data_IF_096464627513
#
_entry.id   IF_096464627513
#
_cell.length_a   1.000
_cell.length_b   1.000
_cell.length_c   1.000
_cell.angle_alpha   90.00
_cell.angle_beta   90.00
_cell.angle_gamma   90.00
#
_symmetry.space_group_name_H-M   'P 1'
#
loop_
_entity.id
_entity.type
_entity.pdbx_description
1 polymer ?
#
# COMPACT_ATOMS: atom_id res chain seq x y z
N UNK A 1 30.28 19.99 1.59
CA UNK A 1 28.89 19.52 1.18
C UNK A 1 28.54 20.31 0.58
N UNK A 2 28.31 21.10 -0.44
CA UNK A 2 27.66 21.81 -0.93
C UNK A 2 26.49 21.62 -1.68
N UNK A 3 26.22 20.58 -2.14
CA UNK A 3 24.83 19.57 -2.65
C UNK A 3 24.24 18.62 -2.29
N UNK A 4 23.20 18.18 -1.65
CA UNK A 4 23.04 16.58 -1.64
C UNK A 4 21.54 16.62 -2.28
N UNK A 5 21.22 15.55 -2.81
CA UNK A 5 19.48 15.29 -3.28
C UNK A 5 19.38 14.29 -2.40
N UNK A 6 17.62 13.96 -1.97
CA UNK A 6 17.50 12.57 -1.23
C UNK A 6 16.46 12.35 -2.40
N UNK A 7 16.50 10.84 -2.56
CA UNK A 7 16.55 10.02 -3.97
C UNK A 7 15.45 8.49 -3.52
N UNK A 8 15.41 8.59 -2.00
CA UNK A 8 14.81 7.93 -1.70
C UNK A 8 14.76 7.24 -0.70
N UNK A 9 13.56 6.54 0.31
CA UNK A 9 13.40 6.54 1.92
C UNK A 9 12.96 4.91 1.62
N UNK A 10 13.52 4.14 2.59
CA UNK A 10 12.61 2.88 2.90
C UNK A 10 12.53 2.87 4.62
N UNK A 11 11.30 1.98 4.93
CA UNK A 11 11.18 2.31 6.40
C UNK A 11 11.23 0.48 7.11
N UNK A 12 11.24 0.54 8.40
CA UNK A 12 10.73 -0.57 8.67
C UNK A 12 10.62 -0.16 10.66
N UNK A 13 9.26 -0.08 10.74
CA UNK A 13 8.91 0.13 11.78
C UNK A 13 8.65 -1.50 12.66
N UNK A 14 9.94 -1.46 13.73
CA UNK A 14 9.88 -2.05 14.71
C UNK A 14 8.79 -1.54 15.94
N UNK A 15 7.80 -2.15 16.13
CA UNK A 15 7.04 -2.11 17.29
C UNK A 15 7.51 -1.11 18.00
N UNK A 16 6.72 -0.01 18.79
CA UNK A 16 7.05 1.06 19.91
C UNK A 16 7.13 2.20 19.31
N UNK A 17 6.88 3.15 18.14
CA UNK A 17 6.93 4.44 18.01
C UNK A 17 8.77 4.34 17.26
N UNK A 18 9.34 3.89 17.20
CA UNK A 18 10.65 3.66 16.60
C UNK A 18 10.32 3.60 15.03
N UNK A 19 10.82 4.79 14.32
CA UNK A 19 11.00 4.28 13.23
C UNK A 19 12.58 4.49 12.80
N UNK A 20 12.78 3.28 11.78
CA UNK A 20 14.21 2.97 11.44
C UNK A 20 13.70 3.73 9.93
N UNK A 21 14.61 4.47 8.95
CA UNK A 21 14.62 4.22 8.01
C UNK A 21 15.86 4.54 7.27
N UNK A 22 16.20 4.64 5.76
CA UNK A 22 17.29 4.44 4.89
C UNK A 22 16.73 5.84 3.44
N UNK A 23 17.74 6.58 3.85
CA UNK A 23 17.64 7.64 2.69
C UNK A 23 19.13 7.15 1.78
N UNK A 24 18.77 7.71 0.69
CA UNK A 24 19.47 7.54 -0.90
C UNK A 24 20.17 8.78 -0.73
N UNK A 25 21.01 9.35 -0.57
CA UNK A 25 21.82 10.16 -0.74
C UNK A 25 22.75 10.58 -2.00
N UNK A 26 22.89 11.48 -3.07
CA UNK A 26 23.67 12.36 -3.28
C UNK A 26 24.42 13.01 -3.16
N UNK A 27 25.64 13.59 -2.87
CA UNK A 27 26.60 14.05 -2.53
C UNK A 27 27.54 14.10 -3.14
N UNK A 28 27.77 15.48 -3.76
CA UNK A 28 29.06 16.43 -4.28
C UNK A 28 30.38 16.26 -3.01
N UNK A 29 31.59 15.88 -3.25
CA UNK A 29 32.36 15.61 -2.50
C UNK A 29 33.52 15.93 -3.43
N UNK A 30 34.23 17.07 -2.80
CA UNK A 30 34.99 17.55 -3.15
C UNK A 30 36.58 16.57 -2.94
N UNK A 31 37.56 16.26 -3.47
CA UNK A 31 38.64 15.23 -3.05
C UNK A 31 39.92 16.31 -3.55
N UNK A 32 40.66 17.31 -2.40
CA UNK A 32 41.68 17.64 -2.36
C UNK A 32 43.14 16.41 -2.36
N UNK A 33 43.86 16.20 -3.41
CA UNK A 33 45.01 15.61 -2.85
C UNK A 33 46.05 16.46 -2.93
N UNK A 34 47.11 16.61 -2.14
CA UNK A 34 48.49 17.25 -1.58
C UNK A 34 49.43 16.93 -2.28
N UNK A 35 49.57 17.23 -3.91
CA UNK A 35 50.93 17.03 -4.21
C UNK A 35 52.21 18.13 -3.77
N UNK A 36 53.48 17.73 -3.94
CA UNK A 36 54.33 18.32 -3.67
C UNK A 36 54.29 20.12 -4.43
N UNK A 37 53.76 20.11 -5.26
CA UNK A 37 53.75 21.19 -5.98
C UNK A 37 52.40 21.75 -6.70
N UNK A 38 51.28 20.86 -6.64
CA UNK A 38 50.13 21.61 -7.33
C UNK A 38 48.66 20.69 -6.34
N UNK A 39 47.72 22.03 -6.21
CA UNK A 39 46.92 21.76 -5.64
C UNK A 39 45.15 21.38 -6.71
N UNK A 40 45.39 19.87 -7.12
CA UNK A 40 44.56 19.41 -7.96
C UNK A 40 43.08 19.53 -6.83
N UNK A 41 41.92 19.82 -7.31
CA UNK A 41 40.79 19.72 -6.53
C UNK A 41 39.62 18.91 -7.77
N UNK A 42 39.48 17.68 -7.53
CA UNK A 42 38.51 17.30 -8.25
C UNK A 42 36.66 16.92 -7.52
N UNK A 43 36.30 17.49 -7.89
CA UNK A 43 34.51 16.98 -7.23
C UNK A 43 33.91 15.44 -8.33
N UNK A 44 33.30 15.14 -7.48
CA UNK A 44 33.26 13.56 -7.66
C UNK A 44 31.51 13.17 -6.51
N UNK A 45 30.69 13.40 -7.67
CA UNK A 45 29.34 12.97 -6.99
C UNK A 45 29.49 11.30 -6.38
N UNK A 46 28.53 10.99 -5.34
CA UNK A 46 28.61 9.67 -4.80
C UNK A 46 27.48 9.66 -4.25
N UNK A 47 26.66 8.61 -4.64
CA UNK A 47 25.77 7.81 -3.60
C UNK A 47 26.27 7.24 -2.85
N UNK A 48 25.07 7.51 -1.80
CA UNK A 48 25.25 6.92 -0.12
C UNK A 48 24.22 6.31 0.07
N UNK A 49 23.75 5.00 0.86
CA UNK A 49 22.92 5.17 2.11
C UNK A 49 23.22 5.26 3.30
N UNK A 50 22.50 6.10 3.98
CA UNK A 50 22.49 6.66 5.08
C UNK A 50 20.85 6.04 6.34
N UNK A 51 21.73 5.20 6.97
CA UNK A 51 20.75 4.35 7.77
C UNK A 51 20.28 5.54 9.34
N UNK A 52 19.29 6.17 9.34
CA UNK A 52 18.77 6.86 10.49
C UNK A 52 17.63 5.51 11.62
N UNK A 53 17.46 6.17 12.68
CA UNK A 53 16.45 5.97 14.03
C UNK A 53 15.95 7.06 14.20
N UNK A 54 14.80 7.31 14.72
CA UNK A 54 13.75 8.44 15.05
C UNK A 54 12.55 8.18 16.05
N UNK A 55 12.00 8.61 16.80
CA UNK A 55 10.82 8.26 17.23
C UNK A 55 10.37 9.44 16.70
N UNK A 56 9.02 8.41 16.33
CA UNK A 56 7.61 8.82 15.75
C UNK A 56 6.44 9.11 17.02
N UNK A 57 6.42 10.53 17.38
CA UNK A 57 5.61 11.23 18.25
C UNK A 57 5.20 12.64 17.85
N UNK A 58 4.13 12.87 17.20
CA UNK A 58 3.98 13.88 16.80
C UNK A 58 4.67 14.90 15.18
N UNK A 59 5.40 14.01 14.99
CA UNK A 59 6.53 14.75 13.81
C UNK A 59 7.79 13.36 14.21
N UNK A 60 8.97 13.79 13.30
CA UNK A 60 9.98 13.10 13.68
C UNK A 60 10.71 13.64 14.96
N UNK A 61 11.15 12.69 15.90
CA UNK A 61 12.03 13.20 17.29
C UNK A 61 13.36 12.72 17.18
N UNK A 62 14.30 13.53 17.59
CA UNK A 62 16.01 12.71 17.69
C UNK A 62 16.38 11.76 16.83
N UNK A 63 16.45 12.30 15.57
CA UNK A 63 16.86 11.73 14.48
C UNK A 63 18.10 11.20 14.59
N UNK A 64 18.66 10.05 14.53
CA UNK A 64 19.79 10.00 14.67
C UNK A 64 20.50 9.15 13.18
N UNK A 65 21.31 9.47 12.92
CA UNK A 65 22.42 8.64 11.84
C UNK A 65 23.39 7.60 12.86
N UNK A 66 22.43 5.98 12.39
CA UNK A 66 23.36 4.77 12.57
C UNK A 66 24.15 4.63 11.77
N UNK A 67 24.23 4.47 10.48
CA UNK A 67 25.38 3.92 9.99
C UNK A 67 25.37 4.68 8.17
N UNK A 68 26.32 4.93 7.78
CA UNK A 68 26.63 5.47 6.38
C UNK A 68 27.26 4.27 5.56
N UNK A 69 26.86 3.66 4.29
CA UNK A 69 27.49 2.90 3.83
C UNK A 69 27.64 3.72 2.31
N UNK A 70 28.45 3.03 1.69
CA UNK A 70 28.31 3.46 -0.11
C UNK A 70 26.83 2.66 -0.44
N UNK A 71 26.13 3.38 -1.61
CA UNK A 71 25.00 2.86 -1.80
C UNK A 71 24.61 1.68 -2.93
N UNK A 72 24.50 0.44 -2.70
CA UNK A 72 24.69 -0.56 -3.59
C UNK A 72 23.43 -0.96 -3.66
N UNK A 73 22.58 -1.24 -5.21
CA UNK A 73 21.62 -1.42 -6.02
C UNK A 73 21.02 -2.88 -5.45
N UNK A 74 21.69 -3.76 -5.20
CA UNK A 74 21.17 -5.16 -5.05
C UNK A 74 20.84 -5.14 -3.50
N UNK A 75 21.14 -4.45 -2.43
CA UNK A 75 20.72 -4.24 -1.08
C UNK A 75 19.59 -3.10 -1.20
N UNK A 76 19.00 -3.03 -2.31
CA UNK A 76 18.10 -2.04 -2.36
C UNK A 76 16.60 -2.56 -2.32
N UNK A 77 16.21 -3.03 -1.43
CA UNK A 77 14.67 -3.54 -0.71
C UNK A 77 13.73 -3.61 -1.96
N UNK A 78 13.23 -3.97 -3.16
CA UNK A 78 11.81 -2.97 -3.66
C UNK A 78 10.97 -2.85 -2.62
N UNK A 79 10.16 -3.82 -1.93
CA UNK A 79 9.62 -3.33 -1.63
C UNK A 79 9.01 -2.69 -0.19
N UNK A 80 10.36 -2.15 0.24
CA UNK A 80 10.90 -1.29 1.26
C UNK A 80 11.00 0.30 0.74
N UNK A 81 10.81 0.27 -0.52
CA UNK A 81 11.36 1.49 -1.14
C UNK A 81 9.82 2.08 -1.47
N UNK A 82 10.25 3.43 -0.98
CA UNK A 82 9.47 4.70 -0.79
C UNK A 82 9.62 5.80 -1.67
N UNK A 83 8.60 6.38 -2.55
CA UNK A 83 8.59 7.63 -3.54
C UNK A 83 8.97 8.88 -2.05
N UNK A 84 9.30 9.89 -2.95
CA UNK A 84 9.46 11.05 -1.77
C UNK A 84 8.24 11.69 -0.93
N UNK A 85 7.29 11.09 -1.63
CA UNK A 85 5.92 10.98 -0.73
C UNK A 85 5.24 9.90 -0.07
N UNK A 86 6.37 8.89 0.44
CA UNK A 86 6.18 7.71 1.32
C UNK A 86 5.41 7.16 0.95
N UNK A 87 5.11 6.88 -0.37
CA UNK A 87 4.19 6.20 -1.16
C UNK A 87 5.11 4.60 -1.76
N UNK A 88 4.60 3.40 -1.40
CA UNK A 88 6.06 2.30 -1.94
C UNK A 88 5.88 1.96 -3.26
N UNK A 89 6.48 1.65 -3.93
CA UNK A 89 6.93 1.73 -5.56
C UNK A 89 6.25 0.25 -5.56
N UNK A 90 4.86 -0.16 -6.32
CA UNK A 90 4.77 -1.29 -7.12
C UNK A 90 4.97 -1.19 -8.32
N UNK A 91 5.49 -2.15 -8.72
CA UNK A 91 5.64 -2.90 -10.56
C UNK A 91 4.83 -3.41 -10.99
N UNK A 92 4.42 -3.87 -11.81
CA UNK A 92 3.57 -4.61 -12.70
C UNK A 92 4.16 -6.47 -12.14
N UNK A 93 5.09 -6.09 -12.81
CA UNK A 93 5.53 -7.62 -12.40
C UNK A 93 5.53 -8.26 -11.01
N UNK A 94 6.14 -7.46 -9.85
CA UNK A 94 5.60 -7.85 -8.68
C UNK A 94 4.41 -7.52 -7.63
N UNK A 95 3.42 -7.34 -8.56
CA UNK A 95 2.15 -7.40 -8.19
C UNK A 95 1.43 -8.81 -7.40
N UNK A 96 1.97 -9.68 -8.22
CA UNK A 96 1.51 -11.03 -7.57
C UNK A 96 2.03 -11.40 -6.53
N UNK A 97 3.27 -11.10 -6.66
CA UNK A 97 4.49 -11.31 -4.83
C UNK A 97 4.05 -10.42 -3.75
N UNK A 98 3.37 -9.28 -4.56
CA UNK A 98 3.24 -8.32 -2.94
C UNK A 98 1.11 -8.88 -2.23
N UNK A 99 0.65 -9.58 -3.85
CA UNK A 99 -0.52 -9.43 -2.98
C UNK A 99 -0.59 -11.23 -2.42
N UNK A 100 0.62 -11.66 -2.48
CA UNK A 100 1.27 -13.37 -1.81
C UNK A 100 1.52 -12.81 -0.87
N UNK A 101 2.22 -11.60 -0.58
CA UNK A 101 2.98 -11.44 0.82
C UNK A 101 2.04 -10.32 1.78
N UNK A 102 1.03 -10.20 1.09
CA UNK A 102 -0.20 -9.87 1.66
C UNK A 102 -0.98 -11.21 2.63
N UNK A 103 -1.45 -12.11 1.69
CA UNK A 103 -2.17 -12.92 2.29
C UNK A 103 -1.37 -13.72 3.30
N UNK A 104 0.35 -14.05 2.79
CA UNK A 104 0.98 -14.61 4.17
C UNK A 104 0.83 -14.07 5.32
N UNK A 105 0.75 -12.76 5.32
CA UNK A 105 0.56 -12.13 6.91
C UNK A 105 -0.63 -12.19 7.20
N UNK A 106 -2.08 -12.58 6.57
CA UNK A 106 -3.32 -11.90 6.97
C UNK A 106 -3.72 -13.13 6.30
N UNK A 107 -3.78 -14.19 5.40
CA UNK A 107 -4.86 -15.54 5.38
C UNK A 107 -3.96 -16.17 4.75
N UNK A 108 -3.07 -16.37 5.17
CA UNK A 108 -2.00 -17.68 5.01
C UNK A 108 -2.13 -18.85 4.55
N UNK A 109 -3.89 -19.49 4.62
CA UNK A 109 -4.06 -20.44 4.17
C UNK A 109 -5.10 -20.25 2.47
N UNK A 110 -4.87 -19.24 2.00
CA UNK A 110 -5.15 -18.75 0.63
C UNK A 110 -4.40 -19.07 -0.42
N UNK A 111 -2.99 -19.08 0.52
CA UNK A 111 -2.29 -19.46 -0.54
C UNK A 111 -1.77 -20.95 -0.58
N UNK A 112 -2.26 -21.90 0.59
CA UNK A 112 -2.48 -23.09 0.26
C UNK A 112 -2.94 -24.15 -0.30
N UNK A 113 -4.45 -23.43 -0.93
CA UNK A 113 -5.58 -24.20 -1.26
C UNK A 113 -6.53 -22.73 -1.94
N UNK A 114 -7.15 -22.88 -3.30
CA UNK A 114 -8.18 -22.17 -3.73
C UNK A 114 -9.28 -22.28 -2.89
N UNK A 115 -9.60 -20.92 -2.05
CA UNK A 115 -11.20 -20.48 -1.50
C UNK A 115 -11.56 -19.47 -1.64
N UNK A 116 -12.90 -19.35 -1.10
CA UNK A 116 -13.89 -17.75 -1.29
C UNK A 116 -12.63 -17.16 0.02
N UNK A 117 -11.88 -16.14 -0.35
CA UNK A 117 -11.36 -15.52 0.22
C UNK A 117 -12.29 -14.97 1.94
N UNK A 118 -11.77 -15.16 3.05
CA UNK A 118 -12.56 -14.43 4.00
C UNK A 118 -12.32 -13.07 4.52
N UNK A 119 -12.76 -12.45 4.07
CA UNK A 119 -12.83 -10.63 3.51
C UNK A 119 -12.77 -10.13 5.26
N UNK A 120 -13.92 -10.62 5.86
CA UNK A 120 -14.02 -10.35 7.39
C UNK A 120 -13.24 -10.55 8.20
N UNK A 121 -12.33 -11.55 8.24
CA UNK A 121 -11.01 -12.12 8.63
C UNK A 121 -9.86 -11.54 8.52
N UNK A 122 -9.37 -10.87 7.44
CA UNK A 122 -8.38 -10.03 7.19
C UNK A 122 -8.89 -8.52 8.00
N UNK A 123 -9.98 -7.98 7.58
CA UNK A 123 -10.62 -6.52 8.25
C UNK A 123 -10.07 -6.88 9.91
N UNK A 124 -10.74 -7.94 10.26
CA UNK A 124 -10.20 -8.14 11.93
C UNK A 124 -8.87 -8.12 12.34
N UNK A 125 -7.97 -8.80 11.33
CA UNK A 125 -6.33 -9.16 11.40
C UNK A 125 -5.62 -8.12 11.28
N UNK A 126 -6.32 -6.96 10.23
CA UNK A 126 -5.68 -5.13 10.36
C UNK A 126 -6.14 -4.50 11.80
N UNK A 127 -7.04 -5.13 12.13
CA UNK A 127 -7.98 -3.98 13.60
C UNK A 127 -8.64 -2.91 13.01
N UNK A 128 -8.98 -3.18 11.31
CA UNK A 128 -10.00 -2.19 10.95
C UNK A 128 -11.64 -2.43 11.55
N UNK A 129 -12.32 -1.31 11.24
CA UNK A 129 -13.52 -1.57 11.72
C UNK A 129 -14.40 -1.04 9.92
N UNK A 130 -15.41 -2.24 9.93
CA UNK A 130 -16.25 -1.75 8.73
C UNK A 130 -17.89 -1.56 9.19
N UNK A 131 -18.41 -0.61 8.57
CA UNK A 131 -19.88 0.08 8.64
C UNK A 131 -20.40 -0.11 7.11
N UNK A 132 -21.43 -0.42 6.93
CA UNK A 132 -22.02 0.05 5.58
C UNK A 132 -22.49 1.22 5.74
N UNK A 133 -22.71 2.20 4.60
CA UNK A 133 -22.81 3.74 4.60
C UNK A 133 -23.54 3.90 3.65
N UNK A 134 -24.34 5.27 3.75
CA UNK A 134 -25.17 5.54 1.95
C UNK A 134 -24.24 6.65 1.47
N UNK A 135 -22.83 6.08 0.75
CA UNK A 135 -22.16 6.64 0.19
C UNK A 135 -22.86 7.14 -1.04
N UNK A 136 -22.38 8.27 -2.14
CA UNK A 136 -22.64 8.54 -3.55
C UNK A 136 -22.57 7.28 -4.37
N UNK A 137 -23.24 7.29 -5.98
CA UNK A 137 -23.49 6.31 -6.14
C UNK A 137 -21.95 5.60 -6.98
N UNK A 138 -20.96 6.74 -6.84
CA UNK A 138 -19.54 6.34 -7.52
C UNK A 138 -18.97 6.10 -6.60
N UNK A 139 -19.19 5.84 -5.60
CA UNK A 139 -18.13 5.59 -4.44
C UNK A 139 -18.83 4.61 -4.02
N UNK A 140 -17.57 3.26 -3.99
CA UNK A 140 -18.11 2.17 -3.85
C UNK A 140 -17.21 1.68 -2.02
N UNK A 141 -16.46 2.47 -1.82
CA UNK A 141 -15.65 2.29 -0.36
C UNK A 141 -15.27 3.74 0.11
N UNK A 142 -15.08 3.90 1.35
CA UNK A 142 -13.88 5.04 2.01
C UNK A 142 -12.96 4.27 3.11
N UNK A 143 -11.73 4.84 2.87
CA UNK A 143 -11.46 4.35 4.49
C UNK A 143 -10.84 5.85 5.15
N UNK A 144 -10.77 6.11 6.39
CA UNK A 144 -10.56 6.95 7.27
C UNK A 144 -9.58 6.84 7.99
N UNK A 145 -8.64 8.09 8.14
CA UNK A 145 -7.48 7.88 8.76
C UNK A 145 -7.19 8.67 10.05
N UNK A 146 -8.59 9.45 10.09
CA UNK A 146 -8.73 10.44 11.45
C UNK A 146 -9.96 10.20 11.58
N UNK A 147 -10.17 10.42 13.25
CA UNK A 147 -11.56 10.24 13.53
C UNK A 147 -12.82 11.43 13.07
N UNK A 148 -14.14 10.85 12.58
CA UNK A 148 -14.58 11.41 11.81
C UNK A 148 -15.90 11.09 11.97
N UNK A 149 -17.27 12.15 12.16
CA UNK A 149 -18.78 11.40 12.16
C UNK A 149 -19.03 11.63 10.89
N UNK A 150 -19.68 10.32 11.00
CA UNK A 150 -20.32 9.83 9.36
C UNK A 150 -21.92 9.33 9.72
N UNK A 151 -22.73 9.44 8.71
CA UNK A 151 -23.91 8.64 8.29
C UNK A 151 -23.44 7.02 8.20
N UNK A 152 -24.00 6.16 9.05
CA UNK A 152 -24.21 4.61 8.45
C UNK A 152 -24.99 4.45 8.80
N UNK A 153 -25.71 2.98 8.21
CA UNK A 153 -26.60 1.65 8.42
C UNK A 153 -26.58 1.81 9.78
N UNK A 154 -27.70 1.92 10.08
CA UNK A 154 -28.02 1.02 11.92
C UNK A 154 -28.45 -0.79 11.73
N UNK A 155 -29.58 -1.00 10.68
CA UNK A 155 -30.39 -2.36 10.58
C UNK A 155 -29.47 -2.81 9.25
N UNK A 156 -29.82 -3.88 9.21
CA UNK A 156 -29.38 -4.80 8.63
C UNK A 156 -30.04 -4.89 7.11
N UNK A 157 -31.36 -4.30 7.08
CA UNK A 157 -32.25 -3.97 5.64
C UNK A 157 -31.58 -2.37 4.95
N UNK A 158 -30.78 -1.99 5.72
CA UNK A 158 -30.17 -0.50 4.90
C UNK A 158 -31.65 0.19 4.38
N UNK A 159 -31.89 0.74 5.40
CA UNK A 159 -33.20 1.04 5.73
C UNK A 159 -33.27 2.38 6.23
N UNK A 160 -32.57 2.78 7.69
CA UNK A 160 -32.59 3.38 8.67
C UNK A 160 -30.83 3.66 8.63
N UNK A 161 -30.34 4.81 9.34
CA UNK A 161 -29.22 5.50 9.34
C UNK A 161 -29.30 5.86 10.71
N UNK A 162 -27.90 6.91 11.13
CA UNK A 162 -27.62 7.32 12.46
C UNK A 162 -26.13 7.93 12.12
N UNK A 163 -26.06 8.77 12.61
CA UNK A 163 -24.89 9.38 12.95
C UNK A 163 -23.91 8.87 13.98
N UNK A 164 -22.82 8.32 13.51
CA UNK A 164 -21.42 7.75 14.11
C UNK A 164 -20.32 8.39 14.23
N UNK A 165 -19.68 9.04 15.28
CA UNK A 165 -18.22 8.78 15.31
C UNK A 165 -17.56 7.57 15.27
N UNK A 166 -16.93 7.43 14.19
CA UNK A 166 -15.79 6.72 13.81
C UNK A 166 -13.94 7.21 14.19
N UNK A 167 -13.25 5.89 14.54
CA UNK A 167 -12.16 5.72 14.93
C UNK A 167 -10.88 5.81 13.48
N UNK A 168 -9.77 6.25 13.17
CA UNK A 168 -9.07 5.87 12.20
C UNK A 168 -8.86 4.14 12.08
N UNK A 169 -8.30 4.22 10.62
CA UNK A 169 -8.61 2.27 10.32
C UNK A 169 -10.29 1.90 10.44
N UNK A 170 -10.90 2.93 10.16
CA UNK A 170 -13.06 2.71 9.75
C UNK A 170 -12.49 2.94 7.87
N UNK A 171 -13.33 1.58 7.88
CA UNK A 171 -13.72 1.50 6.94
C UNK A 171 -15.40 1.42 6.23
N UNK A 172 -16.14 2.61 5.42
CA UNK A 172 -17.15 2.38 5.07
C UNK A 172 -17.50 1.86 3.39
N UNK A 173 -18.36 0.93 3.74
CA UNK A 173 -18.90 0.38 2.09
C UNK A 173 -20.13 0.45 1.84
N UNK A 174 -20.83 0.96 0.50
CA UNK A 174 -21.81 1.12 -0.11
C UNK A 174 -22.18 -0.45 -0.60
N UNK A 175 -23.25 -0.68 0.28
CA UNK A 175 -24.27 -1.75 -0.08
C UNK A 175 -24.76 -1.57 -1.15
N UNK A 176 -24.63 -0.97 -1.93
CA UNK A 176 -25.09 -0.81 -3.01
C UNK A 176 -24.13 -1.43 -4.13
N UNK A 177 -23.10 -1.58 -3.98
CA UNK A 177 -22.26 -2.62 -4.47
C UNK A 177 -22.26 -4.21 -4.78
N UNK A 178 -23.08 -4.65 -3.57
CA UNK A 178 -23.53 -5.75 -3.79
C UNK A 178 -24.39 -6.43 -4.40
N UNK A 179 -25.66 -5.23 -4.53
CA UNK A 179 -27.13 -4.96 -4.76
C UNK A 179 -26.85 -4.52 -6.56
N UNK A 180 -26.18 -3.89 -6.75
CA UNK A 180 -26.06 -3.75 -7.75
C UNK A 180 -24.89 -4.50 -9.06
N UNK A 181 -23.84 -4.65 -8.83
CA UNK A 181 -23.01 -6.13 -9.16
C UNK A 181 -23.39 -7.47 -8.79
N UNK A 182 -22.64 -7.62 -7.69
CA UNK A 182 -22.31 -9.37 -6.68
C UNK A 182 -21.38 -9.14 -5.40
N UNK A 183 -21.30 -10.07 -5.10
CA UNK A 183 -20.56 -10.39 -3.94
C UNK A 183 -19.29 -10.23 -3.96
N UNK A 184 -18.72 -10.40 -5.39
CA UNK A 184 -17.09 -10.46 -5.66
C UNK A 184 -16.87 -8.63 -5.79
N UNK A 185 -17.39 -8.10 -6.26
CA UNK A 185 -17.55 -6.45 -6.69
C UNK A 185 -17.11 -6.12 -5.03
N UNK A 186 -18.11 -6.08 -3.99
CA UNK A 186 -18.20 -6.22 -2.25
C UNK A 186 -17.14 -6.18 -1.95
N UNK A 187 -16.56 -7.75 -1.86
CA UNK A 187 -15.32 -7.92 -1.36
C UNK A 187 -13.86 -7.22 -1.76
N UNK A 188 -14.04 -7.30 -3.35
CA UNK A 188 -13.23 -6.46 -3.90
C UNK A 188 -12.94 -5.04 -3.49
N UNK A 189 -13.95 -4.62 -3.39
CA UNK A 189 -13.63 -2.91 -2.42
C UNK A 189 -13.38 -2.90 -1.04
N UNK A 190 -14.31 -4.23 -0.37
CA UNK A 190 -13.01 -4.38 1.17
C UNK A 190 -11.71 -5.10 1.26
N UNK A 191 -11.29 -5.10 0.20
CA UNK A 191 -9.79 -5.67 0.26
C UNK A 191 -9.21 -4.50 -0.21
N UNK A 192 -9.75 -3.49 -1.30
CA UNK A 192 -8.82 -2.63 -1.88
C UNK A 192 -8.73 -1.41 -0.68
N UNK A 193 -9.88 -1.49 0.23
CA UNK A 193 -9.69 -0.71 1.46
C UNK A 193 -8.64 -0.85 2.42
N UNK A 194 -8.61 -2.41 2.98
CA UNK A 194 -7.66 -3.05 3.08
C UNK A 194 -5.99 -2.75 2.90
N UNK A 195 -5.82 -2.56 1.33
CA UNK A 195 -4.82 -2.23 0.89
C UNK A 195 -4.01 -0.75 1.39
N UNK A 196 -5.25 0.01 1.07
CA UNK A 196 -4.93 1.37 2.11
C UNK A 196 -4.48 1.63 3.03
N UNK A 197 -4.68 0.87 4.02
CA UNK A 197 -4.65 0.73 5.49
C UNK A 197 -3.10 0.49 5.58
N UNK A 198 -3.06 -1.05 4.59
CA UNK A 198 -2.00 -1.60 5.23
C UNK A 198 -0.85 -1.06 4.75
N UNK A 199 -1.15 -0.42 3.17
CA UNK A 199 0.60 -0.08 2.95
C UNK A 199 0.45 1.33 2.12
N UNK A 200 -0.25 2.19 2.96
CA UNK A 200 -0.48 3.50 2.86
C UNK A 200 -0.99 4.49 4.49
N UNK A 201 -0.67 3.81 5.34
CA UNK A 201 -0.74 4.72 6.54
C UNK A 201 0.43 5.37 6.84
N UNK A 202 1.48 5.26 6.30
CA UNK A 202 2.43 6.03 6.57
C UNK A 202 2.40 7.51 5.83
N UNK A 203 1.79 7.46 4.77
CA UNK A 203 1.65 7.84 3.82
C UNK A 203 0.43 9.04 4.16
N UNK A 204 -0.99 8.78 4.64
CA UNK A 204 -1.56 9.95 5.35
C UNK A 204 -1.10 10.72 6.68
N UNK A 205 -0.87 9.19 7.29
CA UNK A 205 0.00 9.91 8.73
C UNK A 205 0.76 11.35 8.21
N UNK A 206 2.09 11.20 7.45
CA UNK A 206 2.42 12.57 6.86
C UNK A 206 1.56 13.22 6.05
N UNK A 207 0.72 13.16 5.59
CA UNK A 207 -0.34 14.14 5.02
C UNK A 207 -0.93 14.79 6.26
N UNK A 208 -1.22 14.45 7.32
CA UNK A 208 -2.08 14.91 8.23
C UNK A 208 -1.09 16.05 8.67
N UNK A 209 0.43 15.51 9.02
CA UNK A 209 1.08 16.22 9.91
C UNK A 209 1.56 17.25 9.19
N UNK A 210 1.67 17.41 7.59
CA UNK A 210 2.07 18.26 6.53
C UNK A 210 0.83 19.76 6.21
N UNK A 211 -0.39 18.43 5.82
CA UNK A 211 -1.71 19.24 5.58
C UNK A 211 -2.79 19.09 5.67
N UNK A 212 -3.45 19.66 6.91
CA UNK A 212 -4.99 19.32 7.37
C UNK A 212 -5.73 18.87 6.64
N UNK A 213 -5.59 18.61 5.38
CA UNK A 213 -7.17 18.40 4.12
C UNK A 213 -7.11 17.06 3.76
N UNK A 214 -6.04 16.40 4.13
CA UNK A 214 -6.51 14.09 3.98
C UNK A 214 -6.83 13.58 5.48
N UNK A 215 -8.43 13.87 5.10
CA UNK A 215 -8.90 13.09 5.93
C UNK A 215 -9.66 11.67 5.66
N UNK A 216 -9.61 11.58 4.51
CA UNK A 216 -10.04 9.89 4.12
C UNK A 216 -9.84 9.79 2.55
N UNK A 217 -9.74 8.49 2.24
CA UNK A 217 -9.47 8.23 0.56
C UNK A 217 -10.64 7.33 0.16
N UNK A 218 -11.12 7.81 -0.76
CA UNK A 218 -12.52 7.04 -1.50
C UNK A 218 -12.22 6.07 -2.51
N UNK A 219 -12.59 5.11 -2.19
CA UNK A 219 -12.64 4.10 -3.75
C UNK A 219 -14.01 4.31 -4.65
N UNK A 220 -13.34 4.83 -5.63
CA UNK A 220 -14.40 5.31 -6.70
C UNK A 220 -13.96 4.57 -7.88
N UNK A 221 -14.46 4.56 -9.11
CA UNK A 221 -14.75 3.67 -10.22
C UNK A 221 -14.25 4.76 -10.99
N UNK A 222 -13.25 4.16 -11.10
CA UNK A 222 -11.99 4.65 -12.12
C UNK A 222 -12.52 4.33 -13.35
N UNK A 223 -12.83 5.00 -14.50
CA UNK A 223 -12.98 5.11 -15.77
C UNK A 223 -11.46 4.81 -16.31
N UNK A 224 -10.98 3.66 -16.67
CA UNK A 224 -9.37 3.40 -16.61
C UNK A 224 -9.55 4.34 -18.39
N UNK A 225 -10.12 4.66 -19.04
CA UNK A 225 -10.36 5.68 -20.10
C UNK A 225 -9.59 6.93 -20.28
N UNK A 226 -8.22 7.26 -20.54
CA UNK A 226 -7.33 8.34 -21.12
C UNK A 226 -7.14 9.41 -20.29
N UNK A 227 -6.91 8.98 -18.67
CA UNK A 227 -6.07 10.19 -18.56
C UNK A 227 -4.75 10.02 -18.98
N UNK A 228 -4.31 11.05 -18.88
CA UNK A 228 -2.67 11.76 -19.72
C UNK A 228 -1.73 11.32 -19.26
N UNK A 229 -0.90 10.40 -18.71
CA UNK A 229 -0.01 9.71 -17.75
C UNK A 229 1.36 10.98 -17.20
N UNK A 230 0.62 12.18 -17.64
CA UNK A 230 1.81 13.06 -17.45
C UNK A 230 1.52 14.24 -16.06
N UNK A 231 0.03 13.33 -15.27
CA UNK A 231 0.23 14.07 -13.69
C UNK A 231 -0.39 13.49 -12.88
N UNK A 232 -0.04 12.57 -13.04
CA UNK A 232 -0.41 11.64 -11.60
C UNK A 232 -0.23 11.81 -10.24
N UNK A 233 -1.08 12.26 -10.40
CA UNK A 233 -0.73 12.64 -8.52
C UNK A 233 -0.12 11.45 -7.36
N UNK A 234 0.41 11.57 -6.39
CA UNK A 234 0.33 10.89 -5.35
C UNK A 234 -0.94 9.88 -4.71
N UNK A 235 -1.89 10.17 -4.79
CA UNK A 235 -3.54 9.29 -5.02
C UNK A 235 -3.88 8.54 -5.87
N UNK A 236 -3.39 9.09 -7.39
CA UNK A 236 -3.82 8.37 -8.18
C UNK A 236 -2.81 7.19 -8.54
N UNK A 237 -1.88 6.82 -7.97
CA UNK A 237 -1.03 5.83 -7.75
C UNK A 237 -1.07 5.25 -6.29
N UNK A 238 -1.56 5.93 -5.53
CA UNK A 238 -2.09 5.01 -4.66
C UNK A 238 -3.33 4.11 -4.92
N UNK A 239 -4.41 4.87 -5.38
CA UNK A 239 -5.60 4.16 -6.62
C UNK A 239 -5.00 3.03 -6.90
N UNK A 240 -4.27 3.71 -8.20
CA UNK A 240 -4.04 2.24 -9.01
C UNK A 240 -3.17 1.02 -8.46
N UNK A 241 -2.44 0.99 -7.79
CA UNK A 241 -1.81 0.29 -7.34
C UNK A 241 -2.66 -0.91 -5.97
N UNK A 242 -3.99 -0.15 -5.32
CA UNK A 242 -4.78 -0.80 -4.67
C UNK A 242 -6.15 -1.03 -5.63
N UNK A 243 -6.38 -0.68 -6.58
CA UNK A 243 -7.12 -1.58 -7.90
C UNK A 243 -6.30 -2.41 -8.92
N UNK A 244 -4.82 -2.84 -8.50
CA UNK A 244 -4.21 -3.66 -8.82
C UNK A 244 -4.16 -4.74 -8.07
N UNK A 245 -3.99 -4.84 -6.98
CA UNK A 245 -3.64 -5.54 -5.66
C UNK A 245 -5.07 -5.90 -5.03
N UNK A 246 -5.80 -5.49 -4.93
CA UNK A 246 -7.25 -6.02 -4.25
C UNK A 246 -7.61 -7.61 -5.05
N UNK A 247 -7.82 -7.52 -6.75
CA UNK A 247 -8.47 -8.50 -7.28
C UNK A 247 -7.14 -9.73 -7.28
N UNK A 248 -5.75 -9.67 -7.45
CA UNK A 248 -4.82 -10.57 -6.94
C UNK A 248 -4.46 -11.02 -6.00
N UNK A 249 -5.09 -10.39 -4.47
CA UNK A 249 -5.44 -10.90 -3.29
C UNK A 249 -6.53 -11.46 -2.99
N UNK A 250 -7.42 -11.23 -3.88
CA UNK A 250 -8.90 -12.15 -3.74
C UNK A 250 -8.17 -13.76 -4.34
N UNK A 251 -7.78 -13.61 -5.33
CA UNK A 251 -7.20 -14.40 -6.46
C UNK A 251 -5.91 -15.15 -7.12
N UNK A 252 -5.20 -15.59 -5.69
CA UNK A 252 -3.53 -15.32 -5.94
C UNK A 252 -3.14 -16.42 -6.75
N UNK A 253 -2.11 -16.00 -7.60
CA UNK A 253 -1.64 -16.55 -8.90
C UNK A 253 -1.71 -17.70 -8.71
N UNK A 254 -0.39 -18.28 -7.53
CA UNK A 254 -0.70 -19.77 -7.11
C UNK A 254 -1.20 -20.50 -6.86
N UNK A 255 -2.38 -20.41 -6.19
CA UNK A 255 -3.42 -21.19 -5.94
C UNK A 255 -4.79 -21.38 -6.97
N UNK A 256 -4.90 -20.07 -7.87
CA UNK A 256 -5.93 -20.04 -9.23
C UNK A 256 -5.48 -20.68 -10.16
N UNK A 257 -3.98 -20.66 -10.36
CA UNK A 257 -3.54 -21.76 -11.51
C UNK A 257 -3.56 -23.22 -11.29
N UNK A 258 -3.33 -23.51 -9.88
CA UNK A 258 -3.72 -24.47 -9.31
C UNK A 258 -5.03 -25.22 -9.83
N UNK A 259 -5.92 -24.75 -9.15
CA UNK A 259 -7.47 -25.02 -9.28
C UNK A 259 -7.74 -24.99 -10.48
N UNK A 260 -7.53 -24.12 -11.30
CA UNK A 260 -7.73 -24.18 -12.71
C UNK A 260 -7.38 -25.88 -13.41
N UNK A 261 -5.73 -25.65 -13.75
CA UNK A 261 -5.41 -26.87 -13.73
C UNK A 261 -6.25 -28.26 -13.98
N UNK A 262 -6.26 -28.04 -11.98
CA UNK A 262 -6.97 -29.42 -11.51
C UNK A 262 -8.16 -29.84 -12.04
N UNK A 263 -8.88 -28.80 -12.55
CA UNK A 263 -10.38 -28.71 -13.04
C UNK A 263 -10.39 -29.15 -14.53
N UNK A 264 -9.30 -28.32 -15.07
CA UNK A 264 -8.96 -28.74 -16.77
C UNK A 264 -8.79 -30.26 -16.97
N UNK A 265 -7.50 -30.90 -16.16
CA UNK A 265 -7.67 -32.45 -16.18
C UNK A 265 -8.77 -33.12 -15.32
N UNK A 266 -9.33 -32.78 -14.83
CA UNK A 266 -10.67 -33.49 -14.39
C UNK A 266 -11.48 -33.77 -15.12
N UNK A 267 -11.81 -32.89 -16.18
CA UNK A 267 -12.40 -32.61 -17.22
C UNK A 267 -12.02 -33.37 -18.37
N UNK A 268 -10.59 -33.11 -18.88
CA UNK A 268 -10.28 -33.83 -19.62
C UNK A 268 -10.50 -35.27 -19.14
N UNK A 269 -10.09 -35.90 -18.05
CA UNK A 269 -10.72 -37.12 -17.63
C UNK A 269 -11.70 -37.52 -18.09
N UNK A 270 -12.88 -36.52 -17.49
CA UNK A 270 -14.41 -37.31 -17.45
C UNK A 270 -14.79 -37.51 -18.78
N UNK A 271 -14.31 -36.54 -20.20
CA UNK A 271 -14.14 -36.67 -21.64
C UNK A 271 -13.87 -37.83 -21.97
N UNK A 272 -12.82 -38.44 -21.69
CA UNK A 272 -12.13 -39.66 -22.03
C UNK A 272 -12.08 -40.88 -21.58
N UNK A 273 -13.36 -41.06 -20.10
CA UNK A 273 -13.61 -42.13 -19.61
C UNK A 273 -14.97 -42.46 -19.74
N UNK A 274 -16.22 -41.71 -20.18
CA UNK A 274 -17.00 -41.52 -20.65
C UNK A 274 -17.58 -41.79 -22.17
N UNK A 275 -16.74 -43.30 -22.48
CA UNK A 275 -17.00 -43.81 -23.55
C UNK A 275 -17.16 -45.79 -23.30
#
# INVERSE_FOLDING_TARGET
MDDYCIRGVSFNTPGNNALRFRLSIIAEVSISEKSKYEYESDSKSIRLSVYCESILKNGLHNVKIVRVEEYNKDRFDKESALDHYLVPYLYSEDADTVAENFLNKHCKRALKTAMPLPVEEIVRDLGMQLFFAPLDDNIFGKTYFETSTVTVYSDTAFLKTEEKTIAPGTMLVNPNTFFMYNIGTMNNTIIHECVHLERYKMFFELMRLLSHECHFISCQIVEIYGKDKTKSTPLDWIEWQANTLAPKILMPASTTKKFIQDRLYNLWQFMNTGS
#
